data_IF_894426905404
#
_entry.id   IF_894426905404
#
_cell.length_a   1.000
_cell.length_b   1.000
_cell.length_c   1.000
_cell.angle_alpha   90.00
_cell.angle_beta   90.00
_cell.angle_gamma   90.00
#
_symmetry.space_group_name_H-M   'P 1'
#
loop_
_entity.id
_entity.type
_entity.pdbx_description
1 polymer ?
#
# COMPACT_ATOMS: atom_id res chain seq x y z
N UNK A 1 -15.69 7.20 -7.77
CA UNK A 1 -14.68 7.96 -6.93
C UNK A 1 -13.48 7.38 -6.98
N UNK A 2 -12.37 7.57 -6.47
CA UNK A 2 -11.21 6.56 -6.47
C UNK A 2 -10.31 7.09 -5.66
N UNK A 3 -9.58 6.24 -5.58
CA UNK A 3 -8.18 6.22 -4.08
C UNK A 3 -6.76 6.72 -4.49
N UNK A 4 -6.02 6.95 -4.74
CA UNK A 4 -4.95 7.65 -4.56
C UNK A 4 -3.84 6.76 -4.02
N UNK A 5 -2.56 6.45 -4.76
CA UNK A 5 -1.27 5.02 -4.50
C UNK A 5 -0.39 5.88 -4.53
N UNK A 6 0.74 6.56 -4.05
CA UNK A 6 1.81 6.71 -4.50
C UNK A 6 3.09 6.01 -4.10
N UNK A 7 4.12 6.06 -4.95
CA UNK A 7 5.51 5.30 -5.41
C UNK A 7 5.85 6.01 -6.04
N UNK A 8 7.52 5.06 -6.15
CA UNK A 8 8.36 5.48 -6.96
C UNK A 8 9.11 7.13 -6.89
N UNK A 9 9.16 7.88 -7.73
CA UNK A 9 9.47 8.90 -8.12
C UNK A 9 8.42 9.58 -8.63
N UNK A 10 7.81 10.26 -7.34
CA UNK A 10 6.66 10.73 -7.38
C UNK A 10 5.48 10.11 -8.73
N UNK A 11 5.95 8.75 -8.73
CA UNK A 11 3.99 8.11 -9.15
C UNK A 11 3.26 7.92 -8.17
N UNK A 12 1.94 8.00 -9.43
CA UNK A 12 0.50 7.90 -8.57
C UNK A 12 -0.20 6.72 -9.77
N UNK A 13 -0.74 6.14 -9.06
CA UNK A 13 -1.75 5.37 -9.59
C UNK A 13 -3.52 5.90 -8.94
N UNK A 14 -4.55 6.09 -9.86
CA UNK A 14 -6.18 6.34 -9.15
C UNK A 14 -6.72 4.99 -9.78
N UNK A 15 -7.34 4.17 -8.61
CA UNK A 15 -8.01 2.80 -8.17
C UNK A 15 -9.57 2.79 -8.12
N UNK A 16 -10.03 2.10 -8.59
CA UNK A 16 -11.45 2.07 -8.15
C UNK A 16 -12.09 1.63 -7.20
N UNK A 17 -12.16 1.49 -5.82
CA UNK A 17 -12.25 1.29 -4.46
C UNK A 17 -13.62 0.04 -4.79
N UNK A 18 -14.42 -0.09 -5.58
CA UNK A 18 -15.93 -0.99 -5.92
C UNK A 18 -14.93 -2.09 -6.46
N UNK A 19 -13.71 -2.58 -6.82
CA UNK A 19 -13.26 -3.62 -7.02
C UNK A 19 -12.99 -4.51 -6.05
N UNK A 20 -12.34 -5.72 -5.73
CA UNK A 20 -12.28 -6.82 -4.99
C UNK A 20 -10.19 -6.26 -4.89
N UNK A 21 -10.38 -6.65 -2.94
CA UNK A 21 -8.66 -6.56 -2.71
C UNK A 21 -8.45 -7.42 -3.75
N UNK A 22 -8.20 -8.59 -3.92
CA UNK A 22 -7.41 -9.45 -4.67
C UNK A 22 -6.88 -8.92 -6.61
N UNK A 23 -8.27 -8.28 -6.75
CA UNK A 23 -8.13 -7.28 -7.63
C UNK A 23 -6.96 -5.95 -7.39
N UNK A 24 -7.31 -5.37 -6.62
CA UNK A 24 -6.67 -4.00 -6.30
C UNK A 24 -5.08 -4.43 -5.39
N UNK A 25 -5.17 -5.49 -5.06
CA UNK A 25 -3.38 -5.99 -4.80
C UNK A 25 -2.87 -6.64 -5.65
N UNK A 26 -3.51 -7.53 -7.04
CA UNK A 26 -2.65 -7.36 -7.49
C UNK A 26 -1.83 -6.60 -9.20
N UNK A 27 -2.84 -5.66 -8.82
CA UNK A 27 -2.76 -4.58 -9.70
C UNK A 27 -1.64 -3.43 -9.34
N UNK A 28 -1.83 -3.38 -7.64
CA UNK A 28 -0.81 -2.90 -7.46
C UNK A 28 0.16 -3.32 -7.01
N UNK A 29 0.65 -4.65 -7.32
CA UNK A 29 2.13 -5.29 -7.24
C UNK A 29 2.54 -5.25 -8.21
N UNK A 30 2.18 -5.03 -9.26
CA UNK A 30 2.88 -4.21 -10.62
C UNK A 30 3.64 -2.58 -10.59
N UNK A 31 3.45 -1.91 -9.74
CA UNK A 31 3.89 -0.76 -9.32
C UNK A 31 5.01 -1.00 -8.81
N UNK A 32 6.46 -1.50 -9.31
CA UNK A 32 7.19 -1.21 -8.53
C UNK A 32 7.75 -2.28 -7.36
N UNK A 33 6.60 -3.13 -7.10
CA UNK A 33 6.96 -4.43 -6.53
C UNK A 33 7.35 -5.66 -7.38
N UNK A 34 8.23 -6.20 -7.21
CA UNK A 34 8.70 -7.93 -7.28
C UNK A 34 7.59 -9.41 -7.68
N UNK A 35 7.69 -10.08 -8.50
CA UNK A 35 7.09 -11.30 -8.08
C UNK A 35 7.14 -11.58 -6.39
N UNK A 36 5.82 -11.93 -5.78
CA UNK A 36 5.92 -12.80 -4.61
C UNK A 36 6.22 -11.62 -3.20
N UNK A 37 5.93 -10.47 -3.81
CA UNK A 37 6.68 -9.45 -3.08
C UNK A 37 5.21 -9.49 -2.15
N UNK A 38 5.03 -8.96 -0.55
CA UNK A 38 4.00 -8.71 0.29
C UNK A 38 3.57 -7.09 0.22
N UNK A 39 2.49 -6.51 0.15
CA UNK A 39 2.49 -4.87 0.05
C UNK A 39 1.31 -4.40 0.99
N UNK A 40 1.47 -3.04 1.62
CA UNK A 40 0.64 -3.05 2.34
C UNK A 40 0.43 -1.73 2.28
N UNK A 41 -0.69 -0.33 2.46
CA UNK A 41 -1.11 0.86 2.57
C UNK A 41 -0.51 1.49 3.60
N UNK A 42 -0.25 3.27 3.48
CA UNK A 42 0.15 3.67 4.91
C UNK A 42 -0.67 5.34 4.32
N UNK A 43 -1.74 5.26 5.09
CA UNK A 43 -3.01 6.60 5.30
C UNK A 43 -1.53 8.10 5.38
N UNK A 44 -1.95 9.11 5.36
CA UNK A 44 -1.19 10.45 5.44
C UNK A 44 -1.40 10.50 6.57
N UNK A 45 -2.61 9.80 7.90
CA UNK A 45 -2.20 9.64 8.96
C UNK A 45 -0.80 9.12 10.03
N UNK A 46 -0.40 7.93 8.73
CA UNK A 46 0.45 7.16 9.67
C UNK A 46 -0.31 6.02 9.70
N UNK A 47 -1.57 5.47 9.41
CA UNK A 47 -2.69 4.41 9.57
C UNK A 47 -1.92 3.45 8.68
N UNK A 48 -1.84 1.77 9.11
CA UNK A 48 -1.40 1.19 8.35
C UNK A 48 -2.88 0.37 7.88
N UNK A 49 -2.71 0.13 6.60
CA UNK A 49 -3.88 -0.91 6.03
C UNK A 49 -2.88 -2.18 5.64
N UNK A 50 -3.27 -2.79 6.82
CA UNK A 50 -2.61 -4.30 5.91
C UNK A 50 -3.63 -5.28 4.72
N UNK A 51 -3.40 -4.68 3.43
CA UNK A 51 -3.55 -5.89 1.89
C UNK A 51 -3.02 -6.73 2.42
N UNK A 52 -1.91 -7.42 3.06
CA UNK A 52 -1.19 -8.67 3.02
C UNK A 52 -1.76 -9.53 3.78
N UNK A 53 -1.87 -9.29 4.98
CA UNK A 53 -3.31 -10.20 5.60
C UNK A 53 -4.61 -10.37 4.91
N UNK A 54 -5.36 -9.75 3.71
CA UNK A 54 -5.89 -9.99 3.09
C UNK A 54 -6.21 -9.94 1.87
N UNK A 55 -4.61 -10.92 1.65
CA UNK A 55 -4.05 -11.05 0.15
C UNK A 55 -5.33 -11.99 -0.36
N UNK A 56 -6.15 -11.85 -1.56
CA UNK A 56 -6.33 -13.23 -1.58
C UNK A 56 -8.09 -13.40 -1.46
N UNK A 57 -8.78 -12.04 -0.73
CA UNK A 57 -10.10 -11.81 -0.62
C UNK A 57 -10.36 -11.04 -1.95
N UNK A 58 -11.88 -11.74 -1.64
CA UNK A 58 -12.73 -11.33 -2.56
C UNK A 58 -13.77 -10.13 -2.37
N UNK A 59 -13.44 -9.82 -1.20
CA UNK A 59 -14.10 -8.73 -0.49
C UNK A 59 -14.33 -7.03 -1.17
N UNK A 60 -14.95 -6.32 -0.98
CA UNK A 60 -14.85 -5.32 -1.36
C UNK A 60 -13.78 -4.43 -1.07
N UNK A 61 -12.61 -3.70 -1.92
CA UNK A 61 -11.66 -2.78 -1.17
C UNK A 61 -12.58 -1.56 -0.58
N UNK A 62 -13.43 -0.98 -1.18
CA UNK A 62 -14.26 -0.24 -0.58
C UNK A 62 -14.58 -0.38 1.13
N UNK A 63 -14.50 -1.59 1.88
CA UNK A 63 -14.80 -1.85 3.06
C UNK A 63 -13.55 -1.26 3.58
N UNK A 64 -12.60 -1.09 3.35
CA UNK A 64 -11.57 -0.80 3.67
C UNK A 64 -10.51 0.51 3.51
N UNK A 65 -10.50 0.85 2.20
CA UNK A 65 -9.50 2.29 1.68
C UNK A 65 -11.14 3.51 1.68
N UNK A 66 -10.82 4.21 2.06
CA UNK A 66 -11.69 5.61 1.96
C UNK A 66 -11.72 6.30 1.00
N UNK A 67 -12.61 6.58 0.17
CA UNK A 67 -12.78 7.50 -1.11
C UNK A 67 -12.25 8.71 -0.83
N UNK A 68 -11.46 9.30 -1.89
CA UNK A 68 -10.64 10.28 -2.29
C UNK A 68 -9.59 10.59 -1.15
N UNK A 69 -8.99 9.24 -0.43
CA UNK A 69 -7.82 9.23 0.63
C UNK A 69 -6.68 9.07 -0.61
N UNK A 70 -5.42 9.31 0.26
CA UNK A 70 -3.74 8.95 -0.67
C UNK A 70 -3.60 7.79 0.38
N UNK A 71 -2.80 7.40 -0.46
CA UNK A 71 -1.79 6.47 0.18
C UNK A 71 -0.50 5.90 -0.32
N UNK A 72 0.14 6.04 0.35
CA UNK A 72 1.80 5.43 0.15
C UNK A 72 1.91 3.37 -0.50
N UNK A 73 2.09 3.48 -0.87
CA UNK A 73 2.68 2.12 -1.32
C UNK A 73 3.93 1.33 -0.58
N UNK A 74 3.78 0.54 0.51
CA UNK A 74 4.78 -0.38 1.40
C UNK A 74 5.02 -1.46 1.00
N UNK A 75 6.44 -2.04 0.52
CA UNK A 75 6.68 -3.20 0.60
C UNK A 75 6.88 -4.11 2.13
N UNK A 76 6.46 -4.73 2.48
CA UNK A 76 6.29 -5.69 3.64
C UNK A 76 7.36 -6.67 3.89
N UNK A 77 8.17 -6.64 4.45
CA UNK A 77 9.73 -7.34 4.59
C UNK A 77 9.12 -8.22 5.95
N UNK A 78 8.91 -9.30 5.72
CA UNK A 78 9.09 -10.01 6.81
C UNK A 78 10.15 -11.42 7.25
N UNK A 79 10.61 -11.42 8.47
CA UNK A 79 12.06 -12.01 8.70
C UNK A 79 11.29 -13.82 8.68
N UNK A 80 12.53 -14.26 9.09
CA UNK A 80 12.16 -15.69 9.67
C UNK A 80 11.75 -15.91 10.80
N UNK A 81 10.37 -16.36 11.15
CA UNK A 81 9.97 -17.11 12.62
C UNK A 81 9.62 -15.35 13.39
N UNK A 82 10.36 -15.28 14.76
CA UNK A 82 10.22 -14.34 15.51
C UNK A 82 10.33 -12.79 15.23
N UNK A 83 11.37 -12.63 13.95
CA UNK A 83 11.60 -11.21 13.68
C UNK A 83 10.46 -10.18 13.57
N UNK A 84 10.66 -8.75 13.95
CA UNK A 84 9.20 -7.76 13.89
C UNK A 84 9.20 -7.82 12.21
N UNK A 85 8.09 -7.58 11.51
CA UNK A 85 7.66 -6.49 10.77
C UNK A 85 8.47 -5.64 10.56
N UNK A 86 8.80 -5.69 8.95
CA UNK A 86 10.02 -4.39 8.74
C UNK A 86 9.06 -3.61 7.54
N UNK A 87 8.98 -2.55 7.02
CA UNK A 87 8.22 -1.59 6.21
C UNK A 87 9.06 -1.00 5.52
N UNK A 88 9.13 -1.27 4.07
CA UNK A 88 9.95 -0.19 2.82
C UNK A 88 9.10 0.47 2.27
N UNK A 89 9.28 1.67 2.20
CA UNK A 89 8.18 2.80 1.59
C UNK A 89 8.61 2.85 -0.07
N UNK A 90 8.06 2.50 -0.73
CA UNK A 90 8.19 2.43 -2.82
C UNK A 90 8.30 3.62 -2.97
N UNK A 91 7.69 4.80 -2.50
CA UNK A 91 7.99 5.80 -2.65
C UNK A 91 8.90 6.80 -2.20
N UNK A 92 9.95 6.87 -3.14
CA UNK A 92 11.00 8.26 -3.25
C UNK A 92 10.55 9.29 -2.51
N UNK A 93 11.94 9.59 -1.38
CA UNK A 93 12.09 11.15 -1.28
C UNK A 93 10.79 11.02 -0.04
N UNK A 94 10.22 10.16 0.72
CA UNK A 94 9.45 10.21 1.75
C UNK A 94 9.41 10.91 2.92
N UNK A 95 10.74 11.07 3.28
CA UNK A 95 10.96 12.37 4.42
C UNK A 95 11.28 13.35 4.14
N UNK A 96 11.20 13.59 2.71
CA UNK A 96 11.05 15.24 2.51
C UNK A 96 9.36 15.66 1.90
N UNK A 97 8.77 14.50 1.39
CA UNK A 97 7.49 14.60 0.68
C UNK A 97 6.35 14.71 2.20
N UNK A 98 6.89 13.70 2.88
CA UNK A 98 5.65 13.68 3.82
C UNK A 98 6.91 13.26 5.45
N UNK A 99 7.67 13.70 5.84
CA UNK A 99 8.44 13.98 7.10
C UNK A 99 7.34 12.97 8.31
N UNK A 100 6.69 13.80 8.43
CA UNK A 100 5.80 12.82 9.92
C UNK A 100 5.51 11.20 9.58
N UNK A 101 5.61 10.88 8.25
CA UNK A 101 5.73 9.71 7.76
C UNK A 101 6.88 8.44 7.91
N UNK A 102 8.31 9.76 7.80
CA UNK A 102 9.34 8.72 7.95
C UNK A 102 9.96 8.54 8.98
N UNK A 103 9.59 8.71 10.24
CA UNK A 103 9.69 9.01 12.02
C UNK A 103 9.93 7.14 12.06
#
# INVERSE_FOLDING_TARGET
MFITVKFGANCEVLLNPYCQIIILTEYLKKCQCEPGDSIDLLDESGALLNLSEMEGSSESARNYVQERQQYILLKVIRGDGLEPIHYQSLMENLEQSHPLLAA
#
